data_IF_727975874603
#
_entry.id   IF_727975874603
#
_cell.length_a   1.000
_cell.length_b   1.000
_cell.length_c   1.000
_cell.angle_alpha   90.00
_cell.angle_beta   90.00
_cell.angle_gamma   90.00
#
_symmetry.space_group_name_H-M   'P 1'
#
loop_
_entity.id
_entity.type
_entity.pdbx_description
1 polymer ?
#
# COMPACT_ATOMS: atom_id res chain seq x y z
N UNK A 1 -1.79 6.80 8.37
CA UNK A 1 -1.15 5.70 7.57
C UNK A 1 -2.19 4.74 7.23
N UNK A 2 -2.52 3.75 5.54
CA UNK A 2 -3.10 3.35 4.88
C UNK A 2 -2.70 1.80 5.12
N UNK A 3 -3.65 1.03 4.98
CA UNK A 3 -3.28 -0.39 4.95
C UNK A 3 -4.13 -0.79 3.75
N UNK A 4 -3.66 -1.30 2.59
CA UNK A 4 -3.57 -1.89 1.54
C UNK A 4 -4.16 -3.09 1.79
N UNK A 5 -5.51 -3.58 1.32
CA UNK A 5 -5.72 -4.66 1.05
C UNK A 5 -6.81 -5.54 -0.03
N UNK A 6 -8.25 -6.05 0.30
CA UNK A 6 -9.19 -6.24 -0.56
C UNK A 6 -10.04 -5.16 -0.85
N UNK A 7 -10.22 -3.95 -0.54
CA UNK A 7 -11.49 -3.16 -1.08
C UNK A 7 -10.55 -2.42 -2.39
N UNK A 8 -11.54 -2.45 -3.14
CA UNK A 8 -11.80 -1.01 -4.13
C UNK A 8 -10.47 -0.26 -4.22
N UNK A 9 -9.51 0.24 -5.42
CA UNK A 9 -8.25 0.95 -5.49
C UNK A 9 -9.11 2.47 -4.87
N UNK A 10 -9.93 2.69 -5.16
CA UNK A 10 -10.49 4.02 -4.94
C UNK A 10 -10.56 4.52 -4.05
N UNK A 11 -11.04 3.32 -3.00
CA UNK A 11 -11.60 3.40 -1.69
C UNK A 11 -10.15 4.21 -0.61
N UNK A 12 -8.70 3.82 -0.79
CA UNK A 12 -7.00 3.46 -0.70
C UNK A 12 -7.43 5.49 -1.08
N UNK A 13 -7.08 5.26 -1.86
CA UNK A 13 -7.16 6.82 -2.54
C UNK A 13 -7.53 7.97 -2.02
N UNK A 14 -9.44 7.50 -1.79
CA UNK A 14 -9.74 8.87 -0.65
C UNK A 14 -9.46 8.86 0.32
N UNK A 15 -9.26 7.33 1.25
CA UNK A 15 -9.02 7.83 2.53
C UNK A 15 -7.69 8.59 2.40
N UNK A 16 -6.67 8.09 1.50
CA UNK A 16 -5.06 9.34 1.04
C UNK A 16 -5.70 10.56 1.02
N UNK A 17 -6.61 10.91 0.40
CA UNK A 17 -7.25 12.61 0.06
C UNK A 17 -7.75 12.89 1.11
N UNK A 18 -8.05 12.54 2.18
CA UNK A 18 -8.93 12.64 3.49
C UNK A 18 -8.13 13.03 4.37
N UNK A 19 -7.03 11.94 4.48
CA UNK A 19 -5.56 12.55 5.63
C UNK A 19 -5.07 13.60 4.98
N UNK A 20 -4.55 13.58 3.25
CA UNK A 20 -3.84 15.09 3.48
C UNK A 20 -4.89 16.38 3.49
N UNK A 21 -6.12 16.56 3.36
CA UNK A 21 -6.95 17.60 3.50
C UNK A 21 -7.25 18.10 4.78
N UNK A 22 -6.75 16.94 5.58
CA UNK A 22 -6.87 17.44 6.89
C UNK A 22 -5.46 18.04 7.68
N UNK A 23 -4.46 18.20 6.47
CA UNK A 23 -3.36 19.27 6.42
C UNK A 23 -1.87 18.26 7.13
N UNK A 24 -1.98 17.12 6.69
CA UNK A 24 -0.95 15.98 7.40
C UNK A 24 0.12 16.40 5.70
N UNK A 25 1.40 16.01 6.49
CA UNK A 25 2.25 16.06 5.19
C UNK A 25 2.93 14.83 4.87
N UNK A 26 2.91 13.69 5.38
CA UNK A 26 3.34 12.91 5.24
C UNK A 26 2.40 11.68 5.41
N UNK A 27 2.57 10.70 4.62
CA UNK A 27 1.36 9.19 4.80
C UNK A 27 2.05 8.09 4.59
N UNK A 28 2.18 7.16 4.80
CA UNK A 28 2.56 5.92 4.52
C UNK A 28 1.79 4.95 3.63
N UNK A 29 1.70 4.10 3.27
CA UNK A 29 0.47 3.07 2.76
C UNK A 29 1.39 1.89 2.76
N UNK A 30 0.98 0.94 3.09
CA UNK A 30 1.52 -0.33 3.64
C UNK A 30 0.39 -1.19 3.09
N UNK A 31 1.28 -2.68 2.34
CA UNK A 31 0.65 -3.73 1.73
C UNK A 31 1.34 -5.09 1.83
N UNK A 32 0.73 -6.12 1.71
CA UNK A 32 1.90 -7.38 1.76
C UNK A 32 0.87 -7.99 0.46
N UNK A 33 1.57 -8.76 0.12
CA UNK A 33 1.34 -9.92 -1.23
C UNK A 33 1.05 -9.54 -2.12
N UNK A 34 -0.04 -9.55 -3.15
CA UNK A 34 -0.60 -9.26 -4.46
C UNK A 34 -1.89 -7.71 -4.12
N UNK A 35 -1.72 -7.45 -2.68
CA UNK A 35 -1.79 -6.24 -2.83
C UNK A 35 -0.74 -4.72 -2.81
N UNK A 36 0.67 -5.22 -2.61
CA UNK A 36 1.29 -4.72 -3.32
C UNK A 36 1.23 -3.64 -4.62
N UNK A 37 0.69 -3.99 -6.11
CA UNK A 37 0.49 -3.42 -6.95
C UNK A 37 -0.87 -2.91 -6.66
N UNK A 38 -1.71 -2.98 -5.85
CA UNK A 38 -2.97 -2.10 -5.40
C UNK A 38 -2.48 -1.04 -4.64
N UNK A 39 -1.33 -1.11 -3.82
CA UNK A 39 -0.91 0.49 -2.99
C UNK A 39 0.08 0.71 -3.85
N UNK A 40 1.05 0.68 -5.28
CA UNK A 40 1.16 1.55 -6.16
C UNK A 40 0.66 2.19 -6.81
N UNK A 41 -0.80 1.57 -7.48
CA UNK A 41 -2.24 1.49 -8.24
C UNK A 41 -2.42 2.70 -7.53
N UNK A 42 -2.43 2.88 -6.20
CA UNK A 42 -3.27 4.03 -5.28
C UNK A 42 -2.39 5.35 -5.63
N UNK A 43 -0.83 5.22 -5.71
CA UNK A 43 0.15 6.43 -5.52
C UNK A 43 0.10 6.94 -6.56
N UNK A 44 -0.02 5.85 -7.50
CA UNK A 44 -0.41 6.60 -9.50
C UNK A 44 -1.54 7.90 -9.08
N UNK A 45 -2.19 6.73 -8.64
CA UNK A 45 -3.73 7.90 -8.87
C UNK A 45 -3.89 9.12 -8.02
N UNK A 46 -3.42 8.96 -7.00
CA UNK A 46 -3.07 10.39 -6.04
C UNK A 46 -2.27 11.23 -6.75
N UNK A 47 -0.98 10.87 -7.23
CA UNK A 47 -0.21 11.89 -8.10
C UNK A 47 -0.41 12.47 -9.37
N UNK A 48 -1.61 11.71 -10.04
CA UNK A 48 -1.96 12.13 -11.36
C UNK A 48 -3.21 13.47 -11.36
N UNK A 49 -3.79 12.73 -10.28
CA UNK A 49 -5.40 13.12 -10.14
C UNK A 49 -5.36 14.09 -9.35
N UNK A 50 -5.08 14.12 -8.30
CA UNK A 50 -5.45 14.77 -7.16
C UNK A 50 -4.24 16.08 -6.52
N UNK A 51 -2.42 15.01 -6.50
CA UNK A 51 -1.87 15.98 -5.63
C UNK A 51 -0.33 16.03 -6.74
N UNK A 52 -0.03 16.71 -7.52
CA UNK A 52 1.04 16.93 -8.51
C UNK A 52 2.46 16.95 -8.09
N UNK A 53 2.28 17.23 -6.32
CA UNK A 53 3.80 17.75 -5.93
C UNK A 53 4.10 16.45 -4.87
N UNK A 54 3.14 15.38 -4.85
CA UNK A 54 3.17 14.31 -4.05
C UNK A 54 4.73 13.92 -4.23
N UNK A 55 5.87 13.90 -3.61
CA UNK A 55 7.01 12.91 -3.74
C UNK A 55 6.78 11.35 -2.48
N UNK A 56 7.36 10.61 -3.00
CA UNK A 56 8.18 9.45 -2.35
C UNK A 56 9.27 9.78 -1.66
N UNK A 57 9.20 10.00 -0.58
CA UNK A 57 10.13 10.02 0.68
C UNK A 57 11.26 8.41 0.73
N UNK A 58 10.61 7.54 0.75
CA UNK A 58 10.88 6.12 0.89
C UNK A 58 10.03 5.03 0.70
N UNK A 59 10.91 3.74 0.46
CA UNK A 59 10.33 2.63 0.06
C UNK A 59 10.97 1.74 0.48
N UNK A 60 10.54 1.03 1.65
CA UNK A 60 11.06 -0.38 2.34
C UNK A 60 10.61 -1.47 2.15
N UNK A 61 10.75 -2.08 1.73
CA UNK A 61 9.93 -3.94 1.35
C UNK A 61 10.84 -4.91 2.37
N UNK A 62 9.97 -5.66 2.76
CA UNK A 62 10.26 -7.04 3.70
C UNK A 62 9.67 -8.32 3.23
N UNK A 63 10.18 -9.22 3.93
CA UNK A 63 9.77 -10.29 3.36
C UNK A 63 9.02 -10.78 4.83
N UNK A 64 7.89 -10.96 5.02
CA UNK A 64 7.61 -11.88 5.90
C UNK A 64 7.54 -13.07 5.68
N UNK A 65 8.00 -13.87 6.71
CA UNK A 65 8.18 -15.18 6.56
C UNK A 65 6.49 -16.01 7.25
N UNK A 66 5.43 -16.48 6.09
CA UNK A 66 4.14 -17.09 6.35
C UNK A 66 4.08 -18.52 6.55
N UNK A 67 4.46 -18.51 7.62
CA UNK A 67 3.97 -21.13 7.36
C UNK A 67 2.34 -21.11 7.00
N UNK A 68 2.03 -21.01 5.82
CA UNK A 68 0.83 -21.41 5.21
C UNK A 68 0.63 -22.76 5.00
N UNK A 69 0.58 -22.74 6.48
CA UNK A 69 -0.13 -24.30 6.77
C UNK A 69 0.97 -25.42 6.85
N UNK A 70 1.11 -26.45 8.36
CA UNK A 70 1.81 -27.48 8.41
C UNK A 70 1.82 -28.40 7.41
N UNK A 71 2.43 -28.36 6.79
CA UNK A 71 2.84 -29.84 6.11
C UNK A 71 4.17 -29.44 4.88
N UNK A 72 5.13 -29.76 5.69
CA UNK A 72 6.67 -29.75 5.29
C UNK A 72 6.63 -31.19 4.41
N UNK A 73 6.44 -31.17 3.05
CA UNK A 73 6.78 -32.40 2.52
C UNK A 73 8.05 -31.90 2.14
N UNK A 74 8.79 -32.83 3.10
CA UNK A 74 10.62 -32.98 2.83
C UNK A 74 10.52 -34.43 1.77
N UNK A 75 10.74 -34.02 0.77
CA UNK A 75 11.42 -34.86 -0.39
C UNK A 75 12.76 -34.77 -0.12
N UNK A 76 13.58 -36.68 0.07
CA UNK A 76 14.66 -36.91 -0.01
C UNK A 76 15.43 -36.59 -1.25
#
# INVERSE_FOLDING_TARGET
MVIVGSKPVMNYVMACVTILDEGERELVLRARGSAISKAVETVQILRRSFYKDIEVSDIKIGSDEFEAGGRIVSAS
#
